data_IF_513782435904
#
_entry.id   IF_513782435904
#
_cell.length_a   1.000
_cell.length_b   1.000
_cell.length_c   1.000
_cell.angle_alpha   90.00
_cell.angle_beta   90.00
_cell.angle_gamma   90.00
#
_symmetry.space_group_name_H-M   'P 1'
#
loop_
_entity.id
_entity.type
_entity.pdbx_description
1 polymer ?
#
# COMPACT_ATOMS: atom_id res chain seq x y z
N UNK A 1 -3.46 1.01 -6.90
CA UNK A 1 -4.16 -0.40 -6.66
C UNK A 1 -3.39 -0.72 -5.88
N UNK A 2 -4.01 -0.90 -4.59
CA UNK A 2 -3.41 -1.42 -3.46
C UNK A 2 -3.61 -3.25 -3.50
N UNK A 3 -1.94 -3.65 -2.98
CA UNK A 3 -2.46 -5.11 -2.42
C UNK A 3 -2.65 -5.46 -1.25
N UNK A 4 -3.33 -5.74 -0.90
CA UNK A 4 -3.32 -6.09 0.63
C UNK A 4 -2.88 -7.36 1.28
N UNK A 5 -1.77 -8.16 0.61
CA UNK A 5 -0.79 -9.09 0.52
C UNK A 5 0.46 -8.20 1.24
N UNK A 6 0.78 -7.83 2.42
CA UNK A 6 2.25 -7.03 2.90
C UNK A 6 2.97 -8.01 2.77
N UNK A 7 4.23 -7.20 1.79
CA UNK A 7 5.57 -7.89 1.30
C UNK A 7 6.60 -6.84 1.63
N UNK A 8 7.41 -7.40 2.68
CA UNK A 8 8.33 -6.14 3.17
C UNK A 8 9.82 -7.01 2.86
N UNK A 9 9.91 -5.77 1.96
CA UNK A 9 11.45 -6.06 0.99
C UNK A 9 12.79 -5.04 1.18
N UNK A 10 13.75 -5.17 0.65
CA UNK A 10 15.39 -3.94 1.00
C UNK A 10 14.51 -3.18 0.35
N UNK A 11 14.17 -2.21 0.64
CA UNK A 11 14.56 -0.78 -0.65
C UNK A 11 15.53 -0.58 -1.28
N UNK A 12 15.45 -0.47 -2.59
CA UNK A 12 16.65 -0.31 -3.53
C UNK A 12 16.22 -0.34 -4.90
N UNK A 13 16.81 1.43 -5.81
CA UNK A 13 15.39 1.52 -6.72
C UNK A 13 15.50 0.46 -8.03
N UNK A 14 16.53 -0.54 -7.87
CA UNK A 14 16.36 -2.05 -8.87
C UNK A 14 15.32 -2.68 -8.28
N UNK A 15 15.10 -2.88 -6.98
CA UNK A 15 14.48 -3.84 -6.22
C UNK A 15 12.72 -2.88 -6.72
N UNK A 16 12.69 -1.45 -6.84
CA UNK A 16 11.18 -0.73 -6.95
C UNK A 16 11.13 -0.97 -8.12
N UNK A 17 11.79 -0.83 -9.52
CA UNK A 17 11.77 -0.84 -10.83
C UNK A 17 11.59 -2.28 -11.17
N UNK A 18 11.93 -3.37 -10.58
CA UNK A 18 11.60 -5.02 -10.80
C UNK A 18 10.63 -5.34 -10.32
N UNK A 19 10.03 -4.35 -9.06
CA UNK A 19 8.55 -4.68 -8.78
C UNK A 19 7.54 -3.87 -9.66
N UNK A 20 7.33 -2.91 -10.24
CA UNK A 20 6.82 -1.98 -11.15
C UNK A 20 6.59 -3.16 -12.72
N UNK A 21 7.73 -3.43 -13.14
CA UNK A 21 7.83 -4.44 -14.29
C UNK A 21 7.16 -5.55 -13.43
N UNK A 22 6.86 -6.21 -12.56
CA UNK A 22 6.50 -7.43 -12.09
C UNK A 22 4.85 -6.90 -12.19
N UNK A 23 4.19 -5.82 -12.22
CA UNK A 23 3.12 -5.13 -11.99
C UNK A 23 2.62 -4.98 -13.68
N UNK A 24 3.62 -4.99 -14.52
CA UNK A 24 3.50 -4.76 -16.27
C UNK A 24 3.23 -3.75 -16.05
N UNK A 25 3.25 -2.51 -15.52
CA UNK A 25 3.37 -0.84 -15.76
C UNK A 25 4.49 -0.65 -16.28
N UNK A 26 4.24 0.02 -17.77
CA UNK A 26 4.56 0.46 -18.90
C UNK A 26 4.97 2.18 -18.51
N UNK A 27 4.56 2.68 -17.96
CA UNK A 27 4.40 4.11 -17.50
C UNK A 27 4.14 4.64 -16.53
N UNK A 28 6.04 4.75 -16.02
CA UNK A 28 6.14 5.03 -14.26
C UNK A 28 5.60 6.44 -14.16
N UNK A 29 5.46 7.79 -15.70
CA UNK A 29 5.39 8.38 -14.87
C UNK A 29 3.75 9.49 -14.65
N UNK A 30 3.25 7.99 -14.96
CA UNK A 30 1.32 8.45 -14.13
C UNK A 30 1.63 7.91 -12.98
N UNK A 31 2.37 7.81 -12.57
CA UNK A 31 2.10 6.95 -11.09
C UNK A 31 2.55 8.24 -9.90
N UNK A 32 2.04 8.12 -9.19
CA UNK A 32 2.07 8.39 -7.87
C UNK A 32 3.06 7.71 -6.75
N UNK A 33 4.08 8.51 -5.67
CA UNK A 33 4.16 8.20 -4.91
C UNK A 33 3.80 8.96 -3.93
N UNK A 34 3.42 7.57 -2.93
CA UNK A 34 2.90 8.18 -1.64
C UNK A 34 3.69 7.20 -0.32
N UNK A 35 3.92 8.06 0.57
CA UNK A 35 4.73 7.87 1.79
C UNK A 35 3.70 7.47 3.04
N UNK A 36 3.78 6.38 3.85
CA UNK A 36 2.49 6.25 4.64
C UNK A 36 3.33 6.30 5.70
N UNK A 37 3.50 6.84 6.98
CA UNK A 37 4.07 6.28 7.83
C UNK A 37 3.65 5.48 9.13
N UNK A 38 4.09 4.15 9.28
CA UNK A 38 3.07 3.19 10.22
C UNK A 38 3.51 3.43 11.71
N UNK A 39 3.14 4.19 12.84
CA UNK A 39 3.10 4.35 14.05
C UNK A 39 2.23 3.16 14.55
N UNK A 40 1.96 3.37 16.26
CA UNK A 40 1.05 2.69 16.86
C UNK A 40 -0.23 3.04 17.04
N UNK A 41 -0.64 3.71 16.40
CA UNK A 41 -1.83 4.32 15.90
C UNK A 41 -2.28 3.34 14.31
N UNK A 42 -1.42 3.67 13.48
CA UNK A 42 -1.48 2.47 12.25
C UNK A 42 -1.56 0.95 12.36
N UNK A 43 -0.81 0.83 13.50
CA UNK A 43 -0.21 -0.29 13.23
C UNK A 43 -2.04 -1.51 14.25
N UNK A 44 -2.54 -0.63 15.29
CA UNK A 44 -3.90 -0.51 15.72
C UNK A 44 -4.52 -0.60 14.46
N UNK A 45 -5.16 0.32 14.09
CA UNK A 45 -6.04 0.32 13.16
C UNK A 45 -5.87 -0.89 11.78
N UNK A 46 -4.77 -1.07 11.73
CA UNK A 46 -4.15 -2.17 10.82
C UNK A 46 -4.88 -3.76 11.17
N UNK A 47 -4.23 -3.78 12.70
CA UNK A 47 -5.08 -4.83 13.80
C UNK A 47 -6.40 -4.89 13.63
N UNK A 48 -7.16 -3.52 13.76
CA UNK A 48 -8.67 -3.86 13.74
C UNK A 48 -9.54 -4.02 12.50
N UNK A 49 -8.27 -3.53 10.98
CA UNK A 49 -8.89 -4.07 9.85
C UNK A 49 -8.90 -5.48 9.65
N UNK A 50 -7.76 -6.14 9.80
CA UNK A 50 -7.52 -7.07 9.66
C UNK A 50 -8.05 -8.14 10.09
N UNK A 51 -8.98 -8.20 11.28
CA UNK A 51 -10.05 -8.90 11.70
C UNK A 51 -11.36 -8.54 11.73
N UNK A 52 -11.83 -7.90 10.98
CA UNK A 52 -13.14 -7.23 9.95
C UNK A 52 -12.87 -7.36 8.36
N UNK A 53 -12.05 -7.36 7.93
CA UNK A 53 -11.95 -7.24 6.33
C UNK A 53 -10.68 -8.02 5.72
N UNK A 54 -11.20 -8.61 4.71
CA UNK A 54 -9.27 -8.94 3.26
C UNK A 54 -8.60 -8.03 2.84
N UNK A 55 -9.48 -6.95 2.59
CA UNK A 55 -8.51 -5.50 2.46
C UNK A 55 -7.98 -4.51 3.08
N UNK A 56 -7.38 -5.01 3.98
CA UNK A 56 -6.56 -4.50 4.88
C UNK A 56 -6.27 -3.46 4.46
N UNK A 57 -5.22 -3.35 4.05
CA UNK A 57 -4.12 -2.05 3.54
C UNK A 57 -4.85 -1.19 2.60
N UNK A 58 -6.23 -1.59 2.11
CA UNK A 58 -6.36 -0.54 0.98
C UNK A 58 -7.77 0.11 2.21
N UNK A 59 -8.14 -0.51 3.52
CA UNK A 59 -9.43 0.02 4.10
C UNK A 59 -8.36 0.87 4.68
N UNK A 60 -7.12 0.74 5.26
CA UNK A 60 -6.58 1.46 6.33
C UNK A 60 -5.79 3.45 5.74
N UNK A 61 -5.25 2.87 4.21
CA UNK A 61 -4.64 3.94 3.37
C UNK A 61 -5.03 4.64 2.60
N UNK A 62 -6.23 3.64 1.91
CA UNK A 62 -6.95 4.50 0.72
C UNK A 62 -8.51 5.11 0.97
N UNK A 63 -8.93 4.45 1.94
CA UNK A 63 -10.66 4.71 2.20
C UNK A 63 -11.16 6.58 2.71
N UNK A 64 -9.83 7.42 2.79
CA UNK A 64 -10.64 8.57 3.52
C UNK A 64 -11.23 9.76 2.24
N UNK A 65 -11.10 8.88 1.08
CA UNK A 65 -11.90 9.91 0.28
C UNK A 65 -13.29 9.33 -0.52
N UNK A 66 -13.40 9.04 0.70
CA UNK A 66 -15.62 8.91 0.61
C UNK A 66 -16.07 10.73 1.02
N UNK A 67 -16.47 11.08 0.05
CA UNK A 67 -17.21 12.52 0.51
C UNK A 67 -18.43 12.00 1.14
N UNK A 68 -18.85 12.80 2.44
CA UNK A 68 -20.52 12.37 3.02
C UNK A 68 -21.02 13.03 1.93
#
# INVERSE_FOLDING_TARGET
>A
MVMDDLVVKPMSTISSIAMLNKFNIKEVGVLEERVVNVGMDEGLKLLKASLQSKTTLTDVFLEQERPM
#
